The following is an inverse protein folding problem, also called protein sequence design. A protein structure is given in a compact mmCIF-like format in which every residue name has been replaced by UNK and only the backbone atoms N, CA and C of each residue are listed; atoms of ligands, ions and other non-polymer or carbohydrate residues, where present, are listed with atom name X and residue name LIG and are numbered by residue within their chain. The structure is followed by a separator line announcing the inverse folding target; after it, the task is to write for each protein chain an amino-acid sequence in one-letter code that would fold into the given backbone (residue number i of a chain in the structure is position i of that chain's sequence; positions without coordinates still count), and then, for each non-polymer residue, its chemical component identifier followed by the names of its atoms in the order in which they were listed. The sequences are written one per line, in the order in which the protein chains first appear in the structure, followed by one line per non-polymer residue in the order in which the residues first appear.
data_IF_611531125045
#
_entry.id   IF_611531125045
#
_cell.length_a   1.000
_cell.length_b   1.000
_cell.length_c   1.000
_cell.angle_alpha   90.00
_cell.angle_beta   90.00
_cell.angle_gamma   90.00
#
_symmetry.space_group_name_H-M   'P 1'
#
loop_
_entity.id
_entity.type
_entity.pdbx_description
1 polymer ?
#
# COMPACT_ATOMS: atom_id res chain seq x y z
N UNK A 1 13.17 17.12 -23.12
CA UNK A 1 12.55 16.05 -23.73
C UNK A 1 13.19 15.39 -22.56
N UNK A 2 12.66 14.27 -21.73
CA UNK A 2 12.94 13.99 -20.59
C UNK A 2 14.02 12.30 -21.17
N UNK A 3 15.04 11.89 -20.64
CA UNK A 3 15.61 10.95 -20.91
C UNK A 3 15.28 9.94 -20.46
N UNK A 4 14.63 8.69 -21.26
CA UNK A 4 13.92 7.53 -20.18
C UNK A 4 15.42 7.09 -19.02
N UNK A 5 16.48 7.43 -19.31
CA UNK A 5 18.09 6.75 -18.48
C UNK A 5 17.77 7.90 -17.46
N UNK A 6 17.34 8.82 -17.41
CA UNK A 6 17.37 9.95 -16.18
C UNK A 6 16.41 9.13 -15.13
N UNK A 7 15.62 8.03 -15.63
CA UNK A 7 14.94 7.72 -14.19
C UNK A 7 15.09 6.41 -13.66
N UNK A 8 15.22 6.87 -12.02
CA UNK A 8 16.13 5.56 -11.59
C UNK A 8 14.99 4.68 -10.58
N UNK A 9 13.69 4.93 -10.11
CA UNK A 9 13.14 4.90 -9.59
C UNK A 9 11.24 4.21 -10.09
N UNK A 10 10.74 3.19 -10.19
CA UNK A 10 9.82 2.74 -10.82
C UNK A 10 8.29 3.10 -9.52
N UNK A 11 7.51 3.44 -9.67
CA UNK A 11 6.51 3.17 -8.50
C UNK A 11 4.84 2.84 -9.50
N UNK A 12 4.46 1.60 -8.74
CA UNK A 12 3.57 0.97 -9.55
C UNK A 12 2.51 0.96 -8.17
N UNK A 13 0.97 1.61 -9.22
CA UNK A 13 -0.06 1.78 -8.25
C UNK A 13 -0.68 0.69 -8.76
N UNK A 14 -1.56 0.25 -7.99
CA UNK A 14 -2.53 -0.81 -8.31
C UNK A 14 -3.89 0.20 -8.95
N UNK A 15 -4.14 0.68 -8.37
CA UNK A 15 -5.59 1.58 -8.31
C UNK A 15 -5.41 3.29 -9.20
N UNK A 16 -6.35 3.76 -9.39
CA UNK A 16 -6.42 4.91 -10.08
C UNK A 16 -6.30 5.81 -8.87
N UNK A 17 -7.08 5.40 -7.97
CA UNK A 17 -7.22 6.25 -6.80
C UNK A 17 -5.68 6.45 -6.10
N UNK A 18 -4.77 5.66 -6.34
CA UNK A 18 -3.54 5.55 -5.52
C UNK A 18 -2.91 6.01 -6.62
N UNK A 19 -2.65 6.65 -7.67
CA UNK A 19 -2.12 7.28 -8.82
C UNK A 19 -2.13 8.44 -8.90
N UNK A 20 -3.72 9.21 -8.33
CA UNK A 20 -4.05 10.44 -8.21
C UNK A 20 -3.25 10.96 -6.89
N UNK A 21 -3.49 9.88 -6.22
CA UNK A 21 -2.42 10.47 -5.38
C UNK A 21 -0.68 10.45 -5.01
N UNK A 22 -0.14 9.44 -5.38
CA UNK A 22 1.01 9.35 -5.94
C UNK A 22 1.80 10.88 -6.66
N UNK A 23 0.98 10.85 -8.18
CA UNK A 23 1.01 12.00 -8.64
C UNK A 23 0.92 13.52 -8.11
N UNK A 24 -0.26 13.40 -7.11
CA UNK A 24 -0.40 14.90 -6.28
C UNK A 24 1.46 15.07 -5.27
N UNK A 25 1.36 13.79 -5.11
CA UNK A 25 3.06 14.03 -4.23
C UNK A 25 3.90 14.30 -4.87
N UNK A 26 3.96 14.30 -6.40
CA UNK A 26 5.55 14.60 -7.17
C UNK A 26 5.68 16.04 -6.93
N UNK A 27 7.04 16.67 -6.85
CA UNK A 27 7.69 17.95 -6.65
C UNK A 27 7.11 18.65 -7.92
N UNK A 28 7.58 18.09 -9.00
CA UNK A 28 7.57 18.01 -10.27
C UNK A 28 6.95 16.82 -11.03
N UNK A 29 5.90 17.67 -12.15
CA UNK A 29 5.71 16.64 -13.09
C UNK A 29 6.11 16.85 -14.33
N UNK A 30 6.55 15.85 -15.05
CA UNK A 30 7.70 16.23 -16.75
C UNK A 30 6.27 15.83 -17.56
N UNK A 31 6.50 16.32 -18.57
CA UNK A 31 5.93 16.06 -19.82
C UNK A 31 6.00 15.11 -20.38
N UNK A 32 4.71 14.45 -20.89
CA UNK A 32 4.99 12.80 -21.27
C UNK A 32 5.75 12.76 -22.75
N UNK A 33 6.54 11.78 -23.24
CA UNK A 33 7.81 11.99 -23.91
C UNK A 33 7.49 10.72 -25.14
N UNK A 34 7.89 11.23 -26.25
CA UNK A 34 7.10 10.23 -27.46
C UNK A 34 8.08 9.28 -27.22
N UNK A 35 9.12 8.31 -26.54
CA UNK A 35 9.92 7.54 -26.74
C UNK A 35 9.60 6.29 -26.37
N UNK A 36 8.51 5.77 -25.93
CA UNK A 36 8.05 4.80 -25.56
C UNK A 36 7.25 3.54 -26.15
N UNK A 37 8.13 2.81 -26.17
CA UNK A 37 8.39 1.40 -27.15
C UNK A 37 6.49 1.67 -27.73
N UNK A 38 6.22 0.84 -28.84
CA UNK A 38 4.97 0.73 -29.06
C UNK A 38 4.35 -0.59 -28.80
N UNK A 39 5.60 -1.32 -28.01
CA UNK A 39 4.90 -2.33 -27.60
C UNK A 39 4.68 -2.76 -25.97
N UNK A 40 4.89 -1.44 -25.14
CA UNK A 40 4.78 -1.13 -23.89
C UNK A 40 3.41 -0.70 -24.18
N UNK A 41 2.89 -1.59 -23.27
CA UNK A 41 0.96 -1.10 -22.99
C UNK A 41 0.75 -0.40 -22.29
N UNK A 42 1.67 0.49 -21.42
CA UNK A 42 1.87 0.94 -19.88
C UNK A 42 1.52 2.17 -19.99
N UNK A 43 0.81 2.89 -19.26
CA UNK A 43 0.88 4.58 -19.87
C UNK A 43 1.83 5.21 -18.27
N UNK A 44 2.41 5.64 -18.32
CA UNK A 44 3.46 6.49 -17.38
C UNK A 44 3.35 7.78 -17.30
N UNK A 45 3.32 7.99 -16.08
CA UNK A 45 3.39 10.11 -15.76
C UNK A 45 5.24 9.49 -15.13
N UNK A 46 5.70 10.78 -15.50
CA UNK A 46 6.77 11.55 -15.75
C UNK A 46 7.22 12.28 -14.61
N UNK A 47 8.18 12.28 -13.33
CA UNK A 47 8.17 13.31 -12.85
C UNK A 47 9.67 13.00 -11.70
N UNK A 48 9.45 14.03 -10.41
CA UNK A 48 10.49 14.06 -9.17
C UNK A 48 10.02 14.12 -7.97
N UNK A 49 10.61 13.11 -7.24
CA UNK A 49 10.30 13.41 -5.90
C UNK A 49 11.34 13.67 -5.27
N UNK A 50 12.18 14.95 -4.49
CA UNK A 50 12.78 14.66 -3.71
C UNK A 50 14.18 15.14 -5.08
N UNK A 51 15.10 14.43 -4.95
CA UNK A 51 16.11 13.82 -5.56
C UNK A 51 16.32 13.07 -6.36
N UNK A 52 14.66 12.25 -6.85
CA UNK A 52 14.76 11.16 -7.53
C UNK A 52 13.89 11.34 -8.88
N UNK A 53 13.96 11.36 -10.25
CA UNK A 53 13.08 10.92 -10.65
C UNK A 53 12.36 9.72 -10.79
N UNK A 54 11.14 9.51 -10.72
CA UNK A 54 10.15 8.79 -10.68
C UNK A 54 9.47 8.21 -11.54
N UNK A 55 9.19 7.26 -12.68
CA UNK A 55 8.03 7.04 -12.91
C UNK A 55 7.19 6.31 -12.76
N UNK A 56 5.90 6.50 -12.57
CA UNK A 56 5.06 6.21 -12.08
C UNK A 56 3.94 5.45 -13.27
N UNK A 57 3.18 4.49 -13.09
CA UNK A 57 2.35 3.05 -13.65
C UNK A 57 1.29 3.07 -12.56
N UNK A 58 0.28 2.83 -13.35
CA UNK A 58 -1.19 2.51 -12.72
C UNK A 58 -1.44 0.83 -13.65
N UNK A 59 -2.03 -0.22 -12.95
CA UNK A 59 -2.60 -1.33 -13.11
C UNK A 59 -3.58 -1.06 -14.16
N UNK A 60 -3.82 -1.43 -15.26
CA UNK A 60 -5.25 -1.69 -16.23
C UNK A 60 -5.91 -2.25 -15.72
N UNK A 61 -6.28 -3.15 -15.74
CA UNK A 61 -6.69 -4.64 -14.99
C UNK A 61 -7.10 -4.08 -13.30
N UNK A 62 -7.17 -3.59 -12.63
CA UNK A 62 -7.74 -3.04 -11.45
C UNK A 62 -6.11 -3.72 -10.62
N UNK A 63 -6.19 -4.43 -9.72
CA UNK A 63 -5.88 -5.56 -8.64
C UNK A 63 -5.23 -6.78 -8.94
N UNK A 64 -3.99 -7.36 -8.61
CA UNK A 64 -3.29 -8.67 -9.02
C UNK A 64 -1.99 -8.50 -9.32
N UNK A 65 -1.20 -9.58 -8.31
CA UNK A 65 0.18 -10.34 -9.27
C UNK A 65 0.10 -10.20 -10.11
N UNK A 66 -0.47 -10.75 -10.89
CA UNK A 66 0.12 -11.08 -12.67
C UNK A 66 -0.19 -9.61 -13.41
N UNK A 67 -0.87 -8.71 -12.77
CA UNK A 67 -1.03 -7.51 -13.82
C UNK A 67 0.52 -6.38 -13.21
N UNK A 68 0.33 -6.62 -12.09
CA UNK A 68 1.43 -5.70 -11.46
C UNK A 68 3.45 -6.33 -11.89
N UNK A 69 3.73 -7.43 -11.91
CA UNK A 69 4.14 -7.95 -12.56
C UNK A 69 4.32 -7.96 -13.96
N UNK A 70 3.59 -8.00 -15.10
CA UNK A 70 3.42 -7.59 -16.13
C UNK A 70 3.97 -5.92 -16.21
N UNK A 71 3.26 -4.89 -15.62
CA UNK A 71 3.52 -3.75 -15.22
C UNK A 71 5.20 -3.59 -15.16
N UNK A 72 5.32 -4.08 -14.23
CA UNK A 72 6.91 -4.28 -13.67
C UNK A 72 8.23 -4.67 -15.21
N UNK A 73 7.55 -5.61 -15.68
CA UNK A 73 8.29 -6.22 -16.56
C UNK A 73 8.29 -5.17 -17.90
N UNK A 74 7.39 -4.79 -18.47
CA UNK A 74 7.81 -3.91 -19.08
C UNK A 74 8.34 -2.29 -18.90
N UNK A 75 7.66 -1.85 -17.87
CA UNK A 75 8.70 -0.92 -17.01
C UNK A 75 10.05 -0.67 -16.80
N UNK A 76 10.96 -1.89 -17.02
CA UNK A 76 11.73 -2.12 -17.13
C UNK A 76 12.68 -2.29 -17.59
N UNK A 77 12.17 -2.53 -19.18
CA UNK A 77 12.50 -2.58 -20.23
C UNK A 77 12.64 -1.26 -21.05
N UNK A 78 11.42 -0.38 -20.24
CA UNK A 78 11.37 0.87 -20.99
C UNK A 78 12.53 1.73 -20.49
N UNK A 79 12.46 1.13 -18.98
CA UNK A 79 13.70 2.61 -18.43
C UNK A 79 14.78 1.29 -18.23
N UNK A 80 15.83 1.55 -18.47
CA UNK A 80 17.11 0.82 -18.66
C UNK A 80 17.65 1.50 -17.31
N UNK A 81 17.72 2.71 -16.44
CA UNK A 81 18.62 3.12 -15.21
C UNK A 81 17.05 2.70 -14.59
N UNK A 82 15.85 2.01 -13.99
CA UNK A 82 15.63 1.67 -13.22
C UNK A 82 16.37 1.06 -12.35
N UNK A 83 16.65 1.25 -11.01
CA UNK A 83 17.21 0.39 -10.04
C UNK A 83 16.49 -0.14 -8.69
N UNK A 84 15.62 0.48 -8.52
CA UNK A 84 14.47 0.04 -7.82
C UNK A 84 12.95 0.54 -8.01
N UNK A 85 11.98 -0.66 -8.08
CA UNK A 85 10.61 -0.41 -8.13
C UNK A 85 10.08 -0.75 -6.42
N UNK A 86 8.74 -0.16 -7.00
CA UNK A 86 7.91 0.45 -5.29
C UNK A 86 6.33 -0.14 -5.97
N UNK A 87 6.25 -1.24 -5.04
CA UNK A 87 4.62 -0.78 -5.08
C UNK A 87 3.88 -0.24 -3.87
N UNK A 88 3.07 0.91 -4.11
CA UNK A 88 2.74 1.31 -3.24
C UNK A 88 1.55 1.68 -3.66
N UNK A 89 0.43 1.23 -2.69
CA UNK A 89 -0.54 1.36 -2.21
C UNK A 89 -1.84 1.06 -1.25
N UNK A 90 -2.91 1.14 -0.96
CA UNK A 90 -4.10 1.41 0.22
C UNK A 90 -4.19 -0.86 0.16
N UNK A 91 -4.28 -1.18 1.51
CA UNK A 91 -4.28 -2.31 1.48
C UNK A 91 -5.35 -2.31 2.75
N UNK A 92 -5.72 -3.93 3.45
CA UNK A 92 -6.47 -4.31 4.49
C UNK A 92 -5.16 -4.21 5.48
N UNK A 93 -5.69 -3.98 6.56
CA UNK A 93 -4.77 -4.50 8.01
C UNK A 93 -5.40 -5.26 8.84
N UNK A 94 -4.22 -6.04 9.10
CA UNK A 94 -4.11 -7.71 9.94
C UNK A 94 -3.67 -6.95 11.15
N UNK A 95 -4.69 -6.85 11.98
CA UNK A 95 -4.38 -5.93 13.81
C UNK A 95 -4.73 -7.15 14.58
N UNK A 96 -3.24 -6.92 15.31
CA UNK A 96 -3.25 -7.99 16.92
C UNK A 96 -2.89 -7.34 17.93
N UNK A 97 -3.00 -7.63 19.08
CA UNK A 97 -2.24 -7.51 20.08
C UNK A 97 -1.47 -6.70 19.97
N UNK A 98 -0.26 -7.27 19.13
CA UNK A 98 0.96 -6.47 19.01
C UNK A 98 1.35 -5.64 18.33
N UNK A 99 0.50 -5.84 17.05
CA UNK A 99 0.70 -4.67 15.97
C UNK A 99 -0.93 -4.25 15.97
N UNK A 100 -1.31 -3.35 16.43
CA UNK A 100 -2.36 -2.47 16.45
C UNK A 100 -2.48 -1.85 14.95
N UNK A 101 -2.82 -2.72 14.01
CA UNK A 101 -2.90 -1.89 12.65
C UNK A 101 -4.34 -1.16 12.19
N UNK A 102 -4.11 0.33 12.30
CA UNK A 102 -5.46 1.21 12.02
C UNK A 102 -5.68 1.82 10.70
N UNK A 103 -6.98 2.03 10.30
CA UNK A 103 -6.74 2.71 9.43
C UNK A 103 -6.40 4.46 8.90
N UNK A 104 -5.62 4.40 7.96
CA UNK A 104 -4.32 5.22 7.87
C UNK A 104 -3.09 5.20 8.30
N UNK A 105 -2.96 3.90 8.83
CA UNK A 105 -1.80 3.60 9.03
C UNK A 105 -1.08 2.94 7.92
N UNK A 106 0.54 3.39 8.09
CA UNK A 106 1.58 3.27 6.89
C UNK A 106 2.36 1.40 7.18
N UNK A 107 2.26 0.31 6.45
CA UNK A 107 3.25 -0.48 6.49
C UNK A 107 4.17 -0.75 5.31
N UNK A 108 5.45 -0.60 6.09
CA UNK A 108 7.03 -0.66 5.21
C UNK A 108 7.04 -2.54 5.23
N UNK A 109 7.04 -2.94 3.85
CA UNK A 109 7.61 -4.48 3.85
C UNK A 109 9.04 -4.53 4.48
N UNK A 110 9.16 -5.36 5.53
CA UNK A 110 10.45 -5.87 5.79
C UNK A 110 10.29 -7.35 6.14
N UNK A 111 11.66 -8.22 6.42
CA UNK A 111 11.58 -9.81 6.56
C UNK A 111 11.14 -9.98 7.93
N UNK A 112 10.25 -10.54 7.93
CA UNK A 112 10.20 -11.41 8.80
C UNK A 112 10.63 -12.62 9.31
N UNK A 113 10.44 -13.61 10.36
CA UNK A 113 10.89 -14.65 11.14
C UNK A 113 11.18 -15.75 9.39
N UNK A 114 10.02 -16.09 8.87
CA UNK A 114 9.93 -17.07 7.84
C UNK A 114 9.71 -16.34 6.61
N UNK A 115 9.63 -15.51 6.81
CA UNK A 115 8.94 -14.58 5.39
C UNK A 115 9.97 -13.08 5.27
N UNK A 116 10.44 -13.52 3.95
CA UNK A 116 10.83 -11.86 2.88
C UNK A 116 10.24 -10.99 2.87
N UNK A 117 9.20 -10.41 3.38
CA UNK A 117 8.59 -9.48 3.95
C UNK A 117 7.28 -9.16 2.94
N UNK A 118 7.40 -10.38 2.08
CA UNK A 118 6.01 -10.22 1.04
C UNK A 118 5.40 -11.54 1.23
N UNK A 119 4.31 -11.63 1.93
CA UNK A 119 3.34 -12.97 2.11
C UNK A 119 2.69 -13.31 0.93
N UNK A 120 2.82 -14.18 0.13
CA UNK A 120 1.87 -15.01 -1.04
C UNK A 120 0.73 -15.40 -0.06
N UNK A 121 -0.37 -14.63 0.20
CA UNK A 121 -1.11 -15.91 1.29
C UNK A 121 -2.06 -16.75 0.38
N UNK A 122 -2.48 -16.32 -0.80
CA UNK A 122 -3.51 -17.31 -1.83
C UNK A 122 -2.28 -18.22 -2.85
N UNK A 123 -0.73 -18.05 -3.09
CA UNK A 123 -0.79 -19.40 -3.60
C UNK A 123 0.49 -20.08 -2.77
N UNK A 124 -0.29 -21.40 -2.72
CA UNK A 124 -0.23 -22.75 -1.86
C UNK A 124 -0.81 -23.70 -2.57
N UNK A 125 -0.96 -24.83 -1.46
CA UNK A 125 -1.61 -25.93 -1.77
C UNK A 125 -3.09 -26.20 -1.51
N UNK A 126 -4.03 -26.82 -1.68
CA UNK A 126 -4.60 -27.26 -1.19
C UNK A 126 -5.11 -28.56 -0.98
N UNK A 127 -5.11 -28.95 -0.21
CA UNK A 127 -4.94 -30.78 0.51
C UNK A 127 -6.74 -31.15 0.86
N UNK A 128 -7.10 -32.23 0.04
CA UNK A 128 -8.09 -32.81 1.02
C UNK A 128 -8.48 -32.84 2.31
N UNK A 129 -9.10 -32.15 3.19
CA UNK A 129 -9.35 -31.99 4.89
C UNK A 129 -8.18 -31.67 5.43
N UNK A 130 -7.53 -30.28 4.55
CA UNK A 130 -5.95 -30.10 5.49
C UNK A 130 -6.76 -28.17 4.96
N UNK A 131 -5.89 -27.63 5.78
CA UNK A 131 -5.98 -26.12 5.45
C UNK A 131 -5.01 -25.83 4.22
N UNK A 132 -5.45 -24.59 3.91
CA UNK A 132 -4.43 -24.24 3.26
C UNK A 132 -2.99 -24.01 3.23
N UNK A 133 -1.85 -24.33 2.57
CA UNK A 133 -0.69 -24.28 2.88
C UNK A 133 -0.14 -23.83 1.72
N UNK A 134 0.55 -22.12 2.48
CA UNK A 134 1.20 -20.83 1.59
C UNK A 134 2.87 -21.90 1.40
N UNK A 135 3.16 -22.12 0.05
CA UNK A 135 4.83 -22.44 -0.15
C UNK A 135 5.48 -21.88 -0.59
N UNK A 136 5.16 -20.90 -1.07
CA UNK A 136 5.74 -19.97 -2.32
C UNK A 136 6.03 -18.63 -1.36
N UNK A 137 7.73 -18.65 -1.76
CA UNK A 137 8.64 -17.19 -0.25
C UNK A 137 8.69 -16.59 -1.92
N UNK A 138 8.81 -15.50 -2.08
CA UNK A 138 9.32 -14.36 -2.56
C UNK A 138 10.48 -13.83 -2.09
N UNK A 139 10.61 -12.63 -3.22
CA UNK A 139 12.83 -12.32 -2.62
C UNK A 139 12.21 -11.37 -2.04
N UNK A 140 13.52 -10.86 -0.98
CA UNK A 140 12.92 -9.87 0.06
C UNK A 140 13.52 -8.54 -0.86
N UNK A 141 12.83 -7.82 -0.08
CA UNK A 141 13.41 -6.14 -0.93
C UNK A 141 14.92 -5.72 -0.40
N UNK A 142 15.42 -5.43 -1.49
CA UNK A 142 16.85 -5.19 -1.99
C UNK A 142 17.43 -4.58 -0.41
N UNK A 143 18.98 -5.25 -0.21
CA UNK A 143 19.31 -4.83 1.08
C UNK A 143 19.74 -3.43 1.17
N UNK A 144 19.98 -2.24 -0.08
CA UNK A 144 19.95 -1.03 -0.03
C UNK A 144 18.41 -0.55 0.93
N UNK A 145 17.32 -0.86 0.38
CA UNK A 145 16.06 -0.50 0.86
C UNK A 145 15.70 -0.47 2.40
N UNK A 146 16.83 -1.94 2.66
CA UNK A 146 16.25 -2.42 3.60
C UNK A 146 17.30 -1.31 4.91
N UNK A 147 18.47 -1.09 4.71
CA UNK A 147 19.49 -0.61 5.08
C UNK A 147 18.65 1.32 5.37
N UNK A 148 18.14 1.35 4.01
CA UNK A 148 17.70 3.06 4.15
C UNK A 148 16.43 2.76 5.21
N UNK A 149 15.52 2.04 5.23
CA UNK A 149 14.61 1.67 6.05
C UNK A 149 14.89 1.79 7.65
N UNK A 150 15.81 1.00 8.09
CA UNK A 150 16.82 1.06 9.22
C UNK A 150 17.10 2.74 9.59
N UNK A 151 17.49 3.37 8.40
CA UNK A 151 18.12 5.07 9.16
C UNK A 151 16.74 5.75 9.03
N UNK A 152 15.64 5.50 8.41
CA UNK A 152 14.62 5.77 8.11
C UNK A 152 13.79 5.63 9.77
N UNK A 153 14.05 4.48 10.14
CA UNK A 153 13.13 3.98 11.30
C UNK A 153 13.67 5.27 12.82
N UNK A 154 15.72 5.01 12.96
CA UNK A 154 16.02 6.18 13.67
C UNK A 154 15.86 7.03 13.35
N UNK A 155 15.86 8.03 12.55
CA UNK A 155 15.32 9.19 12.40
C UNK A 155 13.84 9.45 12.83
N UNK A 156 12.97 8.45 12.27
CA UNK A 156 11.79 9.09 12.95
C UNK A 156 11.68 8.64 14.71
N UNK A 157 12.43 7.91 14.93
CA UNK A 157 12.55 7.87 16.75
C UNK A 157 12.90 8.54 17.14
N UNK A 158 13.86 9.44 16.61
CA UNK A 158 14.51 10.59 17.19
C UNK A 158 13.75 12.39 17.00
N UNK A 159 13.25 11.92 15.97
CA UNK A 159 12.15 13.22 14.80
C UNK A 159 10.98 13.59 14.80
N UNK A 160 10.34 12.30 15.25
CA UNK A 160 8.95 11.81 14.70
C UNK A 160 9.06 11.61 13.14
N UNK A 161 7.81 11.27 12.69
CA UNK A 161 7.79 11.24 10.91
C UNK A 161 7.00 12.73 10.44
N UNK A 162 6.60 13.09 9.36
CA UNK A 162 6.34 14.06 8.76
C UNK A 162 5.03 13.94 8.17
N UNK A 163 4.08 12.69 7.91
CA UNK A 163 3.67 12.09 6.87
C UNK A 163 2.12 12.96 7.10
N UNK A 164 1.62 13.16 8.27
CA UNK A 164 0.69 13.99 8.60
C UNK A 164 0.61 15.61 7.88
N UNK A 165 1.60 15.80 7.90
CA UNK A 165 2.00 17.82 7.74
C UNK A 165 2.15 17.71 6.10
N UNK A 166 2.91 16.64 5.37
CA UNK A 166 2.59 16.37 3.72
C UNK A 166 1.58 16.02 3.36
N UNK A 167 1.12 15.63 4.24
CA UNK A 167 -0.71 15.02 3.80
C UNK A 167 -1.50 16.36 3.51
N UNK A 168 -1.21 17.32 4.66
CA UNK A 168 -2.20 18.30 4.79
C UNK A 168 -1.72 19.70 3.55
N UNK A 169 -0.27 19.48 3.63
CA UNK A 169 0.00 20.68 2.59
C UNK A 169 -0.03 20.44 1.54
N UNK A 170 -0.09 18.90 1.12
CA UNK A 170 -0.74 18.49 -0.71
C UNK A 170 -2.49 18.50 -0.93
N UNK A 171 -2.90 18.43 0.31
CA UNK A 171 -4.13 18.52 0.01
C UNK A 171 -4.61 20.05 -0.07
N UNK A 172 -4.11 20.83 0.65
CA UNK A 172 -3.67 22.35 0.18
C UNK A 172 -3.87 23.06 -0.83
N UNK A 173 -2.45 22.59 -1.32
CA UNK A 173 -1.83 22.91 -2.66
C UNK A 173 -3.14 22.32 -3.66
N UNK A 174 -3.91 21.01 -3.68
CA UNK A 174 -4.65 20.26 -4.74
C UNK A 174 -6.19 20.54 -3.38
N UNK A 175 -6.91 21.40 -3.79
CA UNK A 175 -8.22 21.65 -2.98
C UNK A 175 -9.35 20.80 -3.62
N UNK A 176 -9.53 20.45 -4.58
CA UNK A 176 -10.33 19.45 -5.34
C UNK A 176 -9.95 18.03 -4.57
N UNK A 177 -8.78 17.76 -4.23
CA UNK A 177 -8.77 15.96 -3.64
C UNK A 177 -9.45 16.31 -2.39
N UNK A 178 -9.56 17.42 -1.34
CA UNK A 178 -9.71 17.66 -0.14
C UNK A 178 -10.94 16.61 0.57
N UNK A 179 -11.71 16.59 -0.24
CA UNK A 179 -13.15 15.89 -0.82
C UNK A 179 -12.90 14.54 -0.43
N UNK A 180 -12.47 13.69 -0.74
CA UNK A 180 -12.02 12.61 -1.40
C UNK A 180 -10.80 11.85 -0.48
N UNK A 181 -9.73 12.69 -0.93
CA UNK A 181 -8.24 11.88 0.59
C UNK A 181 -8.61 12.88 1.60
N UNK A 182 -9.19 13.61 2.02
CA UNK A 182 -9.13 14.40 3.15
C UNK A 182 -9.22 12.80 4.06
N UNK A 183 -8.68 13.05 5.68
CA UNK A 183 -8.44 12.07 6.21
C UNK A 183 -10.21 11.92 7.09
N UNK A 184 -10.56 10.93 7.04
CA UNK A 184 -12.25 10.41 7.78
C UNK A 184 -12.07 11.07 8.94
N UNK A 185 -13.34 10.77 9.67
CA UNK A 185 -13.65 10.99 11.21
C UNK A 185 -13.10 9.42 12.03
N UNK A 186 -12.04 10.04 13.42
CA UNK A 186 -11.59 8.97 13.87
C UNK A 186 -12.54 7.69 14.41
N UNK A 187 -13.74 8.19 14.54
CA UNK A 187 -14.62 7.32 14.74
C UNK A 187 -15.27 6.36 13.54
N UNK A 188 -14.61 6.59 12.69
CA UNK A 188 -15.05 5.72 11.54
C UNK A 188 -14.33 4.42 11.80
N UNK A 189 -12.72 4.33 12.03
CA UNK A 189 -12.13 2.93 12.39
C UNK A 189 -12.70 2.49 13.79
N UNK A 190 -13.40 1.26 13.25
CA UNK A 190 -14.19 0.54 13.16
C UNK A 190 -13.85 -1.16 13.40
N UNK A 191 -13.00 -1.78 14.27
CA UNK A 191 -12.77 -2.96 14.27
C UNK A 191 -13.72 -3.94 15.01
N UNK A 192 -14.35 -4.59 14.19
CA UNK A 192 -15.36 -5.62 14.64
C UNK A 192 -14.74 -6.90 14.78
N UNK A 193 -15.51 -7.53 15.81
CA UNK A 193 -15.56 -8.83 16.31
C UNK A 193 -15.37 -10.03 14.85
N UNK A 194 -14.86 -11.03 14.94
CA UNK A 194 -14.52 -11.64 13.82
C UNK A 194 -15.59 -12.62 13.16
N UNK A 195 -16.69 -13.01 14.44
CA UNK A 195 -17.68 -13.31 14.60
C UNK A 195 -18.88 -12.67 13.76
N UNK A 196 -18.44 -10.83 13.03
CA UNK A 196 -19.79 -10.43 12.86
C UNK A 196 -20.05 -11.05 11.50
N UNK A 197 -20.90 -10.74 10.79
CA UNK A 197 -21.34 -11.28 9.30
C UNK A 197 -21.74 -9.72 8.86
N UNK A 198 -20.89 -9.47 7.91
CA UNK A 198 -21.57 -8.29 7.59
C UNK A 198 -22.53 -8.35 6.56
N UNK A 199 -23.67 -7.99 6.03
CA UNK A 199 -24.65 -8.44 5.71
C UNK A 199 -24.97 -7.72 4.43
N UNK A 200 -24.04 -6.47 3.94
CA UNK A 200 -23.76 -5.69 2.58
C UNK A 200 -23.29 -6.72 1.77
N UNK A 201 -23.71 -7.43 1.19
CA UNK A 201 -23.56 -7.52 -0.29
C UNK A 201 -24.23 -6.43 -1.18
N UNK A 202 -22.98 -5.60 -1.81
CA UNK A 202 -22.65 -4.78 -2.82
C UNK A 202 -23.33 -3.25 -2.79
N UNK A 203 -23.83 -2.37 -1.68
CA UNK A 203 -23.47 -1.36 -2.26
C UNK A 203 -23.58 -0.08 -0.91
N UNK A 204 -24.21 -0.47 0.38
CA UNK A 204 -24.22 0.38 1.84
C UNK A 204 -22.58 0.07 2.53
N UNK A 205 -22.52 1.37 2.63
CA UNK A 205 -21.48 1.30 3.55
C UNK A 205 -21.24 0.63 5.27
N UNK A 206 -20.78 -0.18 5.59
CA UNK A 206 -20.45 -0.73 6.78
C UNK A 206 -20.44 0.09 8.36
N UNK A 207 -20.03 1.23 7.80
CA UNK A 207 -20.28 2.56 9.00
C UNK A 207 -21.82 2.82 9.25
N UNK A 208 -22.61 2.59 8.11
CA UNK A 208 -24.33 3.01 8.52
C UNK A 208 -25.00 1.77 8.43
N UNK A 209 -24.70 0.56 8.13
CA UNK A 209 -25.50 -0.75 8.25
C UNK A 209 -25.34 -0.83 9.85
N UNK A 210 -23.95 -1.36 9.84
CA UNK A 210 -23.44 -1.94 11.49
C UNK A 210 -23.67 -0.92 12.54
N UNK A 211 -23.83 0.21 12.37
CA UNK A 211 -23.88 1.75 13.14
C UNK A 211 -24.49 1.24 14.16
N UNK A 212 -25.89 0.44 13.80
CA UNK A 212 -26.83 0.32 14.68
C UNK A 212 -27.31 -0.67 15.39
N UNK A 213 -26.29 -1.68 14.73
CA UNK A 213 -26.34 -3.05 15.48
C UNK A 213 -24.87 -2.80 16.77
N UNK A 214 -25.35 -3.35 17.84
CA UNK A 214 -24.78 -3.23 19.14
C UNK A 214 -23.63 -4.92 18.66
N UNK A 215 -23.23 -4.50 18.12
CA UNK A 215 -21.89 -5.87 17.42
C UNK A 215 -21.49 -5.37 18.19
N UNK A 216 -20.40 -6.16 18.99
CA UNK A 216 -18.99 -6.25 20.03
C UNK A 216 -18.48 -5.49 19.27
N UNK A 217 -17.54 -4.04 19.35
CA UNK A 217 -16.65 -3.97 18.86
C UNK A 217 -15.48 -4.43 19.57
N UNK A 218 -13.82 -4.82 19.27
CA UNK A 218 -12.81 -4.51 19.58
C UNK A 218 -12.19 -3.52 20.64
N UNK A 219 -12.37 -3.14 21.91
CA UNK A 219 -11.77 -2.20 22.75
C UNK A 219 -10.56 -2.33 22.06
N UNK A 220 -10.07 -0.67 21.62
CA UNK A 220 -8.71 -0.58 21.25
C UNK A 220 -8.36 0.89 21.64
N UNK A 221 -7.35 0.99 22.87
CA UNK A 221 -6.90 2.63 23.46
C UNK A 221 -6.87 3.58 22.25
N UNK A 222 -7.03 4.69 22.79
CA UNK A 222 -6.63 5.82 21.91
C UNK A 222 -5.50 5.95 21.72
N UNK A 223 -5.09 5.92 20.23
CA UNK A 223 -3.59 6.60 19.81
C UNK A 223 -3.23 7.63 20.74
N UNK A 224 -1.93 7.39 21.18
CA UNK A 224 -1.33 8.45 22.15
C UNK A 224 -1.13 9.85 21.11
N UNK A 225 -0.75 10.78 21.28
CA UNK A 225 -0.21 12.65 20.67
C UNK A 225 1.05 12.11 20.06
N UNK A 226 1.66 11.15 20.33
CA UNK A 226 3.34 10.86 19.74
C UNK A 226 3.22 10.27 18.19
N UNK A 227 1.97 9.71 18.38
CA UNK A 227 1.47 8.86 17.23
C UNK A 227 1.14 9.44 15.84
N UNK A 228 0.75 11.25 16.41
CA UNK A 228 0.49 11.85 15.31
C UNK A 228 -0.81 11.36 14.21
N UNK A 229 -1.44 10.14 14.93
CA UNK A 229 -2.52 9.16 14.84
C UNK A 229 -2.27 8.99 13.29
N UNK A 230 -0.77 8.68 12.87
CA UNK A 230 -0.31 7.34 11.67
C UNK A 230 0.56 6.74 12.39
N UNK A 231 0.48 5.67 12.47
CA UNK A 231 1.91 4.91 12.77
C UNK A 231 2.28 4.09 11.63
N UNK A 232 3.62 3.70 11.31
CA UNK A 232 4.92 3.39 10.41
C UNK A 232 4.85 1.39 11.27
N UNK A 233 4.18 0.87 10.45
CA UNK A 233 4.58 -0.71 10.75
C UNK A 233 5.49 -1.13 10.42
N UNK A 234 6.38 -1.86 10.23
CA UNK A 234 7.19 -2.32 9.62
C UNK A 234 6.94 -3.73 9.88
N UNK A 235 7.18 -4.83 8.74
CA UNK A 235 6.69 -6.52 8.89
C UNK A 235 5.80 -6.91 7.30
N UNK A 236 5.26 -8.27 7.44
CA UNK A 236 4.76 -8.38 6.35
C UNK A 236 3.74 -7.78 5.89
N UNK A 237 4.00 -8.38 4.21
CA UNK A 237 2.70 -7.56 3.64
C UNK A 237 2.05 -8.78 2.97
N UNK A 238 0.80 -9.04 3.42
CA UNK A 238 0.27 -10.15 2.28
C UNK A 238 -0.03 -9.74 1.06
N UNK A 239 0.07 -10.61 -0.37
CA UNK A 239 -0.06 -10.12 -1.69
C UNK A 239 -0.86 -11.30 -2.02
N UNK A 240 -1.67 -10.96 -2.86
CA UNK A 240 -2.19 -12.45 -3.49
C UNK A 240 -3.26 -11.53 -4.91
N UNK A 241 -4.22 -12.30 -5.45
CA UNK A 241 -4.89 -12.15 -6.43
C UNK A 241 -6.65 -12.21 -5.63
N UNK A 242 -6.57 -12.97 -4.78
CA UNK A 242 -8.17 -13.07 -3.88
C UNK A 242 -8.52 -12.00 -2.96
N UNK A 243 -9.20 -11.23 -3.30
CA UNK A 243 -9.54 -10.21 -2.14
C UNK A 243 -9.86 -10.64 -0.85
N UNK A 244 -9.03 -10.82 0.35
CA UNK A 244 -10.05 -10.77 1.79
C UNK A 244 -10.54 -9.98 2.28
N UNK A 245 -12.05 -10.93 2.15
CA UNK A 245 -13.08 -10.31 3.08
C UNK A 245 -13.79 -10.38 4.06
N UNK A 246 -12.55 -11.48 4.74
CA UNK A 246 -13.68 -12.67 6.00
C UNK A 246 -12.59 -12.56 6.45
N UNK A 247 -12.93 -11.57 8.07
CA UNK A 247 -12.26 -11.33 9.51
C UNK A 247 -11.90 -12.74 9.67
N UNK A 248 -12.17 -13.91 9.88
CA UNK A 248 -11.77 -14.99 10.27
C UNK A 248 -10.39 -15.62 9.50
N UNK A 249 -10.20 -15.15 8.15
CA UNK A 249 -9.23 -15.61 7.33
C UNK A 249 -8.35 -14.58 7.48
N UNK A 250 -8.51 -13.32 7.99
CA UNK A 250 -7.76 -12.44 7.94
C UNK A 250 -6.89 -12.42 9.29
N UNK A 251 -7.52 -12.71 10.64
CA UNK A 251 -6.91 -13.10 11.80
C UNK A 251 -6.48 -14.58 11.69
N UNK A 252 -6.38 -15.55 10.97
CA UNK A 252 -5.46 -16.60 10.80
C UNK A 252 -4.12 -15.60 10.70
N UNK A 253 -4.55 -14.41 9.79
CA UNK A 253 -2.30 -13.87 9.67
C UNK A 253 -2.06 -12.74 10.94
N UNK A 254 -2.48 -13.00 11.70
CA UNK A 254 -2.17 -12.05 13.13
C UNK A 254 -1.11 -11.95 13.90
#
# INVERSE_FOLDING_TARGET
MVDPLDFTIGWICALETEDVAARAFLDEEYPASGFLSRTDPNAYTFGRLGHHNVVIAVLSQGYGTSSAASVATHMIFSFLNIRIGLLVGISGGVPSAQDDIRLGDVVVSVPGKEHNGVLPYDMGMAFQGQEFEIRRVLNAPPFQLLTATNGLRAQHEIQGHRLRRSICETLDRNPKLGTKFGRPDPDSDRLYLPHIVHTSGQSSRCTETCRNDSSPLVRRPERTAAEDGIVIHHGLIASGNTLCRDANLRDKFA
#
